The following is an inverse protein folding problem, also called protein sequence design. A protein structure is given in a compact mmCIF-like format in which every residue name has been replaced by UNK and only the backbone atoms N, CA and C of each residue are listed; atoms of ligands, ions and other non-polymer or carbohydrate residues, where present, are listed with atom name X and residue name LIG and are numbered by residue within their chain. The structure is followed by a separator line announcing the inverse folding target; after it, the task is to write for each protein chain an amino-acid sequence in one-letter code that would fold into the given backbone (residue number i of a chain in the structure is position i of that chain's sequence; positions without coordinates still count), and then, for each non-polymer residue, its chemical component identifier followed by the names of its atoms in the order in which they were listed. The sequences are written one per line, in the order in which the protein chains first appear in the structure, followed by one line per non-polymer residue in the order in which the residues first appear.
data_IF_894764699410
#
_entry.id   IF_894764699410
#
_cell.length_a   1.000
_cell.length_b   1.000
_cell.length_c   1.000
_cell.angle_alpha   90.00
_cell.angle_beta   90.00
_cell.angle_gamma   90.00
#
_symmetry.space_group_name_H-M   'P 1'
#
loop_
_entity.id
_entity.type
_entity.pdbx_description
1 polymer ?
#
# COMPACT_ATOMS: atom_id res chain seq x y z
N UNK A 1 38.00 -2.17 -0.14
CA UNK A 1 37.08 -1.60 -1.16
C UNK A 1 37.79 -2.24 -2.53
N UNK A 2 37.55 -3.48 -3.36
CA UNK A 2 38.03 -3.55 -4.14
C UNK A 2 37.03 -3.30 -5.53
N UNK A 3 37.96 -1.80 -5.96
CA UNK A 3 37.43 -1.54 -7.41
C UNK A 3 37.68 -1.88 -8.71
N UNK A 4 36.73 -2.36 -9.72
CA UNK A 4 37.94 -2.99 -10.62
C UNK A 4 36.72 -2.28 -11.93
N UNK A 5 37.79 -1.65 -13.06
CA UNK A 5 36.99 -1.02 -14.60
C UNK A 5 37.12 -2.90 -15.16
N UNK A 6 35.76 -3.19 -15.40
CA UNK A 6 35.14 -4.42 -16.15
C UNK A 6 34.69 -4.33 -17.35
N UNK A 7 34.71 -5.32 -18.13
CA UNK A 7 34.41 -4.82 -19.86
C UNK A 7 32.55 -5.09 -19.74
N UNK A 8 31.62 -4.14 -20.26
CA UNK A 8 30.65 -3.98 -19.91
C UNK A 8 29.31 -5.38 -20.53
N UNK A 9 30.29 -6.28 -21.85
CA UNK A 9 29.70 -7.58 -22.20
C UNK A 9 30.08 -8.59 -20.99
N UNK A 10 31.01 -8.72 -20.16
CA UNK A 10 31.02 -9.43 -19.15
C UNK A 10 30.01 -9.47 -17.73
N UNK A 11 29.53 -8.27 -17.53
CA UNK A 11 28.32 -8.03 -16.96
C UNK A 11 27.06 -8.66 -17.11
N UNK A 12 26.28 -8.79 -16.11
CA UNK A 12 24.63 -9.33 -16.54
C UNK A 12 24.12 -8.75 -15.30
N UNK A 13 22.30 -8.69 -16.11
CA UNK A 13 21.56 -8.68 -14.76
C UNK A 13 20.77 -10.13 -14.39
N UNK A 14 20.90 -10.41 -12.99
CA UNK A 14 20.63 -11.59 -12.47
C UNK A 14 18.94 -11.63 -12.41
N UNK A 15 18.43 -12.87 -12.37
CA UNK A 15 17.18 -12.98 -12.28
C UNK A 15 16.56 -12.64 -11.02
N UNK A 16 17.48 -13.11 -9.86
CA UNK A 16 17.34 -12.20 -8.67
C UNK A 16 16.78 -10.77 -8.24
N UNK A 17 16.84 -9.91 -9.33
CA UNK A 17 17.09 -8.76 -9.38
C UNK A 17 15.07 -8.44 -9.77
N UNK A 18 14.85 -8.34 -8.76
CA UNK A 18 13.36 -8.06 -8.66
C UNK A 18 12.95 -6.64 -9.90
N UNK A 19 13.15 -6.36 -10.78
CA UNK A 19 13.36 -5.24 -11.67
C UNK A 19 12.96 -5.67 -13.18
N UNK A 20 11.95 -6.93 -13.58
CA UNK A 20 12.17 -7.68 -14.71
C UNK A 20 11.96 -7.09 -15.55
N UNK A 21 11.42 -6.07 -15.78
CA UNK A 21 10.29 -4.90 -16.36
C UNK A 21 10.99 -3.48 -16.34
N UNK A 22 11.83 -3.17 -17.44
CA UNK A 22 11.98 -1.12 -17.72
C UNK A 22 11.34 -1.04 -18.81
N UNK A 23 10.16 -1.68 -18.88
CA UNK A 23 8.91 -1.53 -19.93
C UNK A 23 8.12 -0.32 -19.75
N UNK A 24 8.18 0.87 -18.74
CA UNK A 24 7.17 1.75 -18.99
C UNK A 24 8.19 3.01 -19.68
N UNK A 25 7.30 3.60 -20.54
CA UNK A 25 8.21 4.93 -21.50
C UNK A 25 8.77 6.02 -20.29
N UNK A 26 8.34 6.07 -18.60
CA UNK A 26 8.97 6.79 -18.08
C UNK A 26 10.27 6.63 -17.40
N UNK A 27 10.68 4.87 -17.36
CA UNK A 27 11.75 4.54 -17.07
C UNK A 27 12.91 4.79 -18.31
N UNK A 28 12.31 4.73 -19.42
CA UNK A 28 13.26 4.95 -20.70
C UNK A 28 13.83 6.13 -20.78
N UNK A 29 13.15 7.38 -20.43
CA UNK A 29 13.40 8.55 -20.16
C UNK A 29 13.97 8.74 -19.20
N UNK A 30 14.23 8.12 -17.64
CA UNK A 30 14.63 8.36 -16.92
C UNK A 30 15.99 7.53 -16.90
N UNK A 31 16.15 6.91 -17.97
CA UNK A 31 17.66 6.18 -17.90
C UNK A 31 18.17 7.21 -19.09
N UNK A 32 18.03 7.84 -20.11
CA UNK A 32 18.28 8.72 -20.67
C UNK A 32 18.59 9.88 -20.34
N UNK A 33 18.28 10.06 -19.17
CA UNK A 33 18.59 11.39 -18.50
C UNK A 33 19.56 11.33 -17.25
N UNK A 34 19.57 10.08 -16.82
CA UNK A 34 20.81 9.46 -15.89
C UNK A 34 21.65 9.12 -16.87
N UNK A 35 22.18 8.77 -18.01
CA UNK A 35 23.01 8.54 -19.06
C UNK A 35 23.53 9.78 -19.54
N UNK A 36 22.79 10.71 -19.71
CA UNK A 36 22.95 12.56 -20.03
C UNK A 36 23.84 13.00 -18.66
N UNK A 37 23.57 12.65 -17.13
CA UNK A 37 24.41 12.73 -16.31
C UNK A 37 25.85 12.26 -16.52
N UNK A 38 25.79 10.87 -16.51
CA UNK A 38 26.53 10.32 -16.70
C UNK A 38 27.82 10.56 -17.72
N UNK A 39 27.29 10.96 -18.67
CA UNK A 39 28.28 11.84 -19.60
C UNK A 39 28.93 12.82 -18.99
N UNK A 40 28.37 13.65 -18.74
CA UNK A 40 28.75 14.82 -17.95
C UNK A 40 29.53 15.05 -16.93
N UNK A 41 29.32 14.08 -15.63
CA UNK A 41 29.71 14.13 -14.33
C UNK A 41 30.46 12.94 -14.11
N UNK A 42 30.39 12.08 -14.87
CA UNK A 42 30.89 10.88 -14.98
C UNK A 42 30.17 9.55 -13.64
N UNK A 43 30.50 8.27 -13.81
CA UNK A 43 29.55 7.88 -12.58
C UNK A 43 30.31 7.91 -11.30
N UNK A 44 29.23 8.74 -10.85
CA UNK A 44 29.56 8.94 -9.56
C UNK A 44 30.27 7.73 -8.43
N UNK A 45 29.07 6.83 -8.54
CA UNK A 45 28.38 5.59 -7.80
C UNK A 45 28.54 4.28 -8.73
N UNK A 46 29.85 3.69 -8.30
CA UNK A 46 30.07 2.35 -9.06
C UNK A 46 28.79 1.14 -8.91
N UNK A 47 28.85 0.39 -10.13
CA UNK A 47 27.92 -0.80 -9.96
C UNK A 47 28.71 -1.56 -8.87
N UNK A 48 27.46 -2.40 -8.41
CA UNK A 48 27.90 -3.14 -7.27
C UNK A 48 27.63 -4.25 -8.27
N UNK A 49 28.56 -5.69 -7.90
CA UNK A 49 28.63 -6.69 -8.59
C UNK A 49 29.42 -7.89 -7.62
N UNK A 50 29.43 -9.06 -8.06
CA UNK A 50 30.24 -10.01 -7.48
C UNK A 50 30.06 -11.49 -8.46
N UNK A 51 31.18 -11.63 -8.35
CA UNK A 51 32.02 -12.83 -9.88
C UNK A 51 30.99 -13.96 -9.63
N UNK A 52 30.48 -14.50 -10.71
CA UNK A 52 29.69 -15.86 -10.30
C UNK A 52 30.14 -17.33 -10.43
N UNK A 53 30.28 -18.22 -11.00
CA UNK A 53 30.73 -19.65 -10.56
C UNK A 53 31.44 -19.98 -12.50
N UNK A 54 30.56 -19.04 -13.06
CA UNK A 54 31.06 -18.67 -14.70
C UNK A 54 31.87 -18.12 -15.30
N UNK A 55 32.93 -17.11 -13.91
CA UNK A 55 33.79 -16.14 -14.30
C UNK A 55 33.27 -14.89 -15.23
N UNK A 56 31.84 -14.79 -14.79
CA UNK A 56 30.51 -13.48 -15.14
C UNK A 56 30.26 -12.80 -13.86
N UNK A 57 30.20 -11.61 -14.25
CA UNK A 57 29.69 -10.70 -13.06
C UNK A 57 28.56 -10.29 -13.21
N UNK A 58 27.63 -10.71 -11.92
CA UNK A 58 25.98 -10.10 -11.59
C UNK A 58 26.49 -9.24 -10.98
N UNK A 59 25.49 -8.27 -11.37
CA UNK A 59 24.65 -7.13 -10.63
C UNK A 59 23.72 -7.23 -9.87
N UNK A 60 23.93 -6.70 -8.63
CA UNK A 60 24.04 -6.58 -7.65
C UNK A 60 22.81 -5.81 -7.52
N UNK A 61 23.74 -4.37 -7.12
CA UNK A 61 23.04 -3.27 -7.34
C UNK A 61 23.11 -2.13 -8.24
N UNK A 62 22.58 -1.54 -8.64
CA UNK A 62 22.92 -0.76 -10.03
C UNK A 62 22.34 -0.63 -11.35
N UNK A 63 21.38 -1.38 -11.79
CA UNK A 63 20.90 -1.93 -12.81
C UNK A 63 20.47 -0.46 -13.68
N UNK A 64 19.89 0.30 -13.36
CA UNK A 64 20.06 1.72 -14.31
C UNK A 64 21.19 2.11 -14.58
N UNK A 65 21.88 2.27 -13.88
CA UNK A 65 23.46 2.67 -13.91
C UNK A 65 23.99 1.61 -15.43
N UNK A 66 23.76 0.56 -15.10
CA UNK A 66 24.50 -0.29 -16.18
C UNK A 66 23.72 0.09 -17.32
N UNK A 67 22.60 0.04 -17.26
CA UNK A 67 21.33 0.48 -18.55
C UNK A 67 21.90 1.45 -19.28
N UNK A 68 22.16 3.10 -18.66
CA UNK A 68 22.57 4.15 -18.98
C UNK A 68 23.72 3.95 -19.30
N UNK A 69 24.97 3.12 -18.85
CA UNK A 69 26.34 3.56 -19.50
C UNK A 69 26.11 2.30 -21.00
N UNK A 70 25.14 1.73 -21.07
CA UNK A 70 24.97 0.78 -22.18
C UNK A 70 24.86 0.84 -23.15
N UNK A 71 23.58 2.55 -23.09
CA UNK A 71 22.97 3.54 -23.79
C UNK A 71 24.32 4.52 -24.30
N UNK A 72 25.19 4.94 -23.33
CA UNK A 72 26.43 5.28 -23.76
C UNK A 72 27.19 4.70 -24.79
N UNK A 73 27.32 3.48 -25.08
CA UNK A 73 28.24 2.68 -25.38
C UNK A 73 29.17 2.75 -25.16
N UNK A 74 30.05 3.06 -23.84
CA UNK A 74 30.99 2.50 -22.78
C UNK A 74 30.94 0.97 -23.06
N UNK A 75 32.80 1.00 -23.43
CA UNK A 75 32.96 -0.57 -23.13
C UNK A 75 33.42 -0.70 -22.11
N UNK A 76 33.78 0.22 -20.78
CA UNK A 76 34.30 -0.62 -19.84
C UNK A 76 33.31 0.21 -18.93
N UNK A 77 33.29 -0.23 -17.50
CA UNK A 77 32.56 0.37 -16.38
C UNK A 77 33.25 0.34 -14.65
N UNK A 78 33.47 1.30 -14.25
CA UNK A 78 33.68 0.95 -12.31
C UNK A 78 32.85 0.38 -11.87
N UNK A 79 33.07 -0.75 -11.62
CA UNK A 79 32.45 -1.44 -10.73
C UNK A 79 32.93 -1.69 -8.79
N UNK A 80 32.53 -2.13 -8.29
CA UNK A 80 32.54 -2.62 -6.70
C UNK A 80 32.41 -4.03 -6.58
N UNK A 81 33.35 -4.91 -6.32
CA UNK A 81 33.20 -5.90 -6.32
C UNK A 81 33.08 -6.35 -5.19
N UNK A 82 31.52 -7.31 -4.86
CA UNK A 82 31.76 -7.79 -2.96
C UNK A 82 31.93 -9.72 -3.67
N UNK A 83 32.66 -9.97 -2.76
CA UNK A 83 32.36 -11.58 -2.41
C UNK A 83 31.55 -12.13 -1.20
N UNK A 84 30.18 -12.74 -1.86
CA UNK A 84 28.96 -12.46 -0.57
C UNK A 84 28.11 -13.98 -1.93
N UNK A 85 27.74 -14.70 -0.86
CA UNK A 85 26.89 -16.09 -1.06
C UNK A 85 25.96 -15.37 -1.52
N UNK A 86 24.98 -16.72 -2.49
CA UNK A 86 23.48 -16.49 -3.34
C UNK A 86 22.99 -15.61 -2.66
N UNK A 87 22.74 -15.83 -1.13
CA UNK A 87 21.72 -15.68 -0.11
C UNK A 87 21.68 -14.33 0.41
N UNK A 88 23.37 -13.62 0.10
CA UNK A 88 23.70 -12.26 0.61
C UNK A 88 23.15 -11.24 -0.48
N UNK A 89 23.55 -12.14 -1.59
CA UNK A 89 23.72 -10.73 -2.73
C UNK A 89 22.04 -10.72 -3.15
N UNK A 90 21.10 -11.77 -2.35
CA UNK A 90 19.73 -11.43 -2.75
C UNK A 90 19.16 -10.70 -1.63
N UNK A 91 19.92 -10.99 -0.64
CA UNK A 91 19.65 -9.65 0.63
C UNK A 91 19.70 -8.50 0.16
N UNK A 92 21.23 -7.79 -0.10
CA UNK A 92 21.65 -6.83 -0.68
C UNK A 92 20.80 -5.86 -1.58
N UNK A 93 20.20 -6.39 -2.78
CA UNK A 93 19.65 -6.56 -3.99
C UNK A 93 17.95 -5.77 -2.81
N UNK A 94 17.50 -7.08 -2.32
CA UNK A 94 16.16 -6.78 -2.08
C UNK A 94 15.98 -5.16 -1.10
N UNK A 95 16.88 -5.38 -0.49
CA UNK A 95 17.32 -3.82 0.59
C UNK A 95 17.38 -2.52 0.08
N UNK A 96 18.45 -2.54 -1.55
CA UNK A 96 18.38 -1.57 -1.84
C UNK A 96 17.20 -1.16 -2.73
N UNK A 97 16.32 -2.25 -2.90
CA UNK A 97 15.44 -2.11 -3.95
C UNK A 97 14.19 -1.52 -3.00
N UNK A 98 13.86 -1.94 -1.44
CA UNK A 98 13.25 -1.25 -0.26
C UNK A 98 13.07 -0.23 0.18
N UNK A 99 14.79 0.43 -0.37
CA UNK A 99 15.43 2.11 0.07
C UNK A 99 14.92 2.99 -0.94
N UNK A 100 14.29 2.73 -2.67
CA UNK A 100 14.00 3.66 -3.00
C UNK A 100 12.62 4.29 -2.77
N UNK A 101 12.86 5.48 -2.93
CA UNK A 101 11.71 6.59 -2.43
C UNK A 101 10.55 6.28 -3.56
N UNK A 102 10.40 5.72 -4.39
CA UNK A 102 9.28 5.67 -5.32
C UNK A 102 8.84 4.36 -5.84
N UNK A 103 8.80 3.60 -4.64
CA UNK A 103 8.30 2.28 -4.66
C UNK A 103 6.84 2.08 -4.32
N UNK A 104 5.73 1.63 -5.34
CA UNK A 104 4.38 0.99 -5.23
C UNK A 104 4.34 0.63 -4.01
N UNK A 105 2.81 0.30 -3.26
CA UNK A 105 2.05 0.04 -2.27
C UNK A 105 2.71 -1.55 -2.78
N UNK A 106 2.30 -1.72 -3.44
CA UNK A 106 2.13 -3.21 -4.34
C UNK A 106 3.83 -3.92 -4.30
N UNK A 107 4.24 -2.90 -4.61
CA UNK A 107 6.26 -3.41 -4.78
C UNK A 107 6.35 -3.84 -3.38
N UNK A 108 5.85 -2.48 -2.57
CA UNK A 108 6.51 -2.75 -0.66
C UNK A 108 5.89 -4.27 -0.16
N UNK A 109 4.08 -4.59 -0.59
CA UNK A 109 4.41 -6.23 -0.29
C UNK A 109 4.86 -7.28 -0.62
N UNK A 110 5.26 -7.42 -1.76
CA UNK A 110 6.25 -8.21 -2.80
C UNK A 110 7.72 -8.51 -1.89
N UNK A 111 8.46 -7.33 -1.48
CA UNK A 111 9.73 -7.00 -1.33
C UNK A 111 9.70 -7.01 0.15
N UNK A 112 9.09 -6.58 1.17
CA UNK A 112 8.91 -7.17 2.44
C UNK A 112 8.68 -8.25 2.96
N UNK A 113 7.51 -9.12 1.78
CA UNK A 113 7.47 -10.87 2.17
C UNK A 113 8.82 -11.66 1.58
N UNK A 114 9.51 -11.01 0.02
CA UNK A 114 10.55 -11.36 -0.17
C UNK A 114 11.42 -11.69 0.83
N UNK A 115 11.78 -10.09 1.39
CA UNK A 115 13.09 -10.10 2.40
C UNK A 115 13.21 -10.84 3.68
N UNK A 116 11.56 -11.09 4.24
CA UNK A 116 10.85 -11.75 5.23
C UNK A 116 11.71 -13.41 5.10
N UNK A 117 11.44 -13.68 3.81
CA UNK A 117 11.26 -15.21 3.17
C UNK A 117 12.92 -15.38 3.25
N UNK A 118 13.92 -14.65 3.00
CA UNK A 118 15.18 -14.90 3.18
C UNK A 118 15.81 -14.38 4.68
N UNK A 119 15.37 -13.70 5.80
CA UNK A 119 15.09 -13.90 6.88
C UNK A 119 15.35 -14.91 7.94
N UNK A 120 14.70 -15.97 7.11
CA UNK A 120 13.79 -16.77 7.60
C UNK A 120 12.80 -16.53 8.75
N UNK A 121 11.64 -15.85 7.96
CA UNK A 121 10.47 -15.49 8.82
C UNK A 121 11.09 -14.71 10.12
N UNK A 122 12.54 -13.79 10.17
CA UNK A 122 12.97 -13.37 11.41
C UNK A 122 12.35 -11.85 10.91
N UNK A 123 11.26 -11.46 12.03
CA UNK A 123 10.62 -9.77 11.85
C UNK A 123 11.87 -9.04 12.12
N UNK A 124 12.45 -9.28 13.54
CA UNK A 124 13.41 -8.35 13.80
C UNK A 124 14.88 -8.13 13.14
N UNK A 125 15.09 -9.04 12.10
CA UNK A 125 15.85 -9.03 11.38
C UNK A 125 15.86 -8.05 9.94
N UNK A 126 14.00 -8.00 9.84
CA UNK A 126 13.66 -7.20 8.57
C UNK A 126 13.32 -5.67 9.27
N UNK A 127 13.38 -5.37 10.79
CA UNK A 127 12.90 -4.40 10.88
C UNK A 127 14.08 -3.59 10.78
N UNK A 128 15.38 -4.12 11.51
CA UNK A 128 16.02 -3.53 11.50
C UNK A 128 16.81 -3.27 10.75
N UNK A 129 16.71 -3.89 8.98
CA UNK A 129 17.63 -3.62 8.32
C UNK A 129 16.76 -3.13 6.77
N UNK A 130 15.25 -2.48 7.34
CA UNK A 130 14.68 -1.38 6.27
C UNK A 130 13.90 -0.09 7.37
N UNK A 131 14.25 -0.80 8.21
CA UNK A 131 14.25 0.77 9.43
C UNK A 131 12.50 1.18 9.25
N UNK A 132 11.87 0.32 9.22
CA UNK A 132 10.33 0.00 9.56
C UNK A 132 9.29 -0.15 10.94
N UNK A 133 8.70 0.34 11.67
CA UNK A 133 8.14 -0.64 12.60
C UNK A 133 7.85 -1.95 12.51
N UNK A 134 7.62 -2.93 13.28
CA UNK A 134 6.73 -4.01 13.63
C UNK A 134 5.37 -4.17 13.26
N UNK A 135 4.90 -3.21 13.87
CA UNK A 135 3.25 -2.81 13.11
C UNK A 135 3.08 -3.27 11.87
N UNK A 136 3.72 -1.88 11.07
CA UNK A 136 4.10 -1.96 9.71
C UNK A 136 4.11 -3.19 8.85
N UNK A 137 5.05 -3.56 9.15
CA UNK A 137 5.47 -5.22 8.60
C UNK A 137 4.68 -6.03 8.76
N UNK A 138 4.17 -5.98 9.61
CA UNK A 138 3.03 -7.34 9.73
C UNK A 138 1.77 -7.24 9.24
N UNK A 139 1.52 -5.19 9.07
CA UNK A 139 0.14 -5.45 7.84
C UNK A 139 0.47 -5.49 6.55
N UNK A 140 1.71 -5.21 5.98
CA UNK A 140 2.21 -5.71 4.68
C UNK A 140 2.08 -7.34 4.58
N UNK A 141 2.79 -7.99 5.46
CA UNK A 141 2.74 -9.61 5.66
C UNK A 141 1.17 -10.06 5.08
N UNK A 142 0.37 -9.20 6.51
CA UNK A 142 -0.96 -9.78 6.07
C UNK A 142 -1.59 -9.52 4.66
N UNK A 143 -1.49 -8.56 4.64
CA UNK A 143 -2.23 -8.27 3.07
C UNK A 143 -1.84 -8.97 1.53
N UNK A 144 -0.53 -9.68 2.34
CA UNK A 144 0.11 -10.29 1.08
C UNK A 144 -1.00 -11.39 0.82
N UNK A 145 -1.49 -11.87 1.51
CA UNK A 145 -2.71 -13.32 1.33
C UNK A 145 -3.78 -12.52 0.20
N UNK A 146 -4.38 -11.13 -0.07
CA UNK A 146 -4.85 -10.98 -0.99
C UNK A 146 -4.85 -11.25 -2.66
N UNK A 147 -5.28 -11.35 -2.73
CA UNK A 147 -5.50 -12.06 -4.77
C UNK A 147 -4.99 -10.21 -4.92
N UNK A 148 -4.06 -10.42 -6.17
CA UNK A 148 -2.96 -9.82 -7.12
C UNK A 148 -4.22 -8.62 -7.68
N UNK A 149 -5.21 -8.17 -7.81
CA UNK A 149 -6.62 -7.30 -8.69
C UNK A 149 -6.93 -6.72 -7.47
N UNK A 150 -7.17 -7.28 -6.02
CA UNK A 150 -7.45 -6.74 -4.85
C UNK A 150 -6.36 -5.73 -4.54
N UNK A 151 -4.60 -6.30 -4.44
CA UNK A 151 -3.88 -5.71 -4.10
C UNK A 151 -3.75 -4.47 -4.98
N UNK A 152 -3.82 -4.60 -6.21
CA UNK A 152 -3.31 -3.46 -6.94
C UNK A 152 -4.70 -2.22 -6.75
N UNK A 153 -5.36 -2.30 -6.13
CA UNK A 153 -6.46 -1.11 -5.76
C UNK A 153 -5.88 -0.17 -4.77
N UNK A 154 -4.37 -0.87 -3.88
CA UNK A 154 -3.80 0.42 -2.97
C UNK A 154 -2.79 1.18 -3.54
N UNK A 155 -2.60 1.05 -4.71
CA UNK A 155 -1.65 1.72 -6.01
C UNK A 155 -2.67 2.51 -6.75
N UNK A 156 -4.05 2.40 -6.78
CA UNK A 156 -5.12 3.56 -7.84
C UNK A 156 -5.02 4.63 -6.97
N UNK A 157 -5.49 5.47 -7.78
CA UNK A 157 -6.32 6.48 -7.44
C UNK A 157 -7.80 7.21 -7.92
N UNK A 158 -8.41 8.08 -6.66
CA UNK A 158 -10.06 8.42 -6.37
C UNK A 158 -10.39 7.32 -5.75
N UNK A 159 -11.88 7.25 -6.16
CA UNK A 159 -12.46 6.27 -5.66
C UNK A 159 -12.10 4.87 -5.19
N UNK A 160 -11.53 4.11 -6.17
CA UNK A 160 -10.85 2.72 -6.41
C UNK A 160 -9.68 2.56 -5.32
N UNK A 161 -9.48 3.40 -4.64
CA UNK A 161 -8.28 3.26 -3.84
C UNK A 161 -8.87 2.72 -2.88
N UNK A 162 -7.85 1.43 -1.97
CA UNK A 162 -7.90 1.47 -0.83
C UNK A 162 -6.61 1.62 -0.26
N UNK A 163 -6.87 1.68 1.05
CA UNK A 163 -5.77 1.79 2.47
C UNK A 163 -5.11 0.60 2.99
N UNK A 164 -4.38 0.61 3.32
CA UNK A 164 -3.52 -0.40 3.70
C UNK A 164 -4.10 -1.14 5.06
N UNK A 165 -4.91 -0.60 5.58
CA UNK A 165 -6.20 -1.12 6.93
C UNK A 165 -7.21 -1.38 6.33
N UNK A 166 -8.05 -1.06 5.17
CA UNK A 166 -9.13 -1.49 4.97
C UNK A 166 -8.16 -2.95 3.72
N UNK A 167 -7.31 -2.99 3.35
CA UNK A 167 -6.71 -4.15 3.03
C UNK A 167 -6.52 -5.47 4.04
N UNK A 168 -6.32 -4.85 5.13
CA UNK A 168 -5.89 -5.59 6.41
C UNK A 168 -7.10 -6.04 7.16
N UNK A 169 -8.31 -5.63 7.01
CA UNK A 169 -9.67 -5.92 6.99
C UNK A 169 -10.37 -6.84 6.07
N UNK A 170 -9.76 -6.93 5.04
CA UNK A 170 -10.24 -8.03 3.95
C UNK A 170 -9.47 -8.93 3.91
N UNK A 171 -8.14 -9.18 4.49
CA UNK A 171 -7.80 -10.23 4.85
C UNK A 171 -8.18 -11.35 5.93
N UNK A 172 -9.33 -10.71 6.79
CA UNK A 172 -10.09 -11.53 7.80
C UNK A 172 -11.21 -12.27 6.98
N UNK A 173 -11.60 -11.67 6.04
CA UNK A 173 -13.18 -12.35 5.12
C UNK A 173 -12.51 -14.03 5.11
N UNK A 174 -13.47 -14.74 5.12
CA UNK A 174 -13.34 -16.29 4.31
C UNK A 174 -12.85 -16.39 3.01
N UNK A 175 -11.84 -17.25 2.19
CA UNK A 175 -11.27 -17.41 1.52
C UNK A 175 -12.23 -17.74 -0.15
N UNK A 176 -13.47 -18.50 0.38
CA UNK A 176 -14.89 -18.26 -1.21
C UNK A 176 -15.37 -17.08 -0.93
N UNK A 177 -15.46 -16.16 -0.32
CA UNK A 177 -15.93 -14.82 -1.05
C UNK A 177 -15.45 -13.91 -2.20
N UNK A 178 -15.71 -13.79 -2.51
CA UNK A 178 -15.70 -12.72 -3.95
C UNK A 178 -15.43 -11.37 -3.40
N UNK A 179 -13.38 -11.20 -3.03
CA UNK A 179 -13.52 -9.81 -3.11
C UNK A 179 -13.76 -8.94 -4.09
N UNK A 180 -13.66 -8.75 -5.05
CA UNK A 180 -14.25 -7.69 -5.85
C UNK A 180 -15.78 -6.95 -5.48
N UNK A 181 -16.87 -8.09 -5.36
CA UNK A 181 -18.02 -7.36 -5.58
C UNK A 181 -18.00 -6.76 -3.80
N UNK A 182 -17.37 -7.20 -2.64
CA UNK A 182 -17.07 -6.47 -1.22
C UNK A 182 -16.50 -5.08 -1.80
N UNK A 183 -15.77 -5.37 -2.38
CA UNK A 183 -15.18 -3.64 -2.50
C UNK A 183 -15.88 -3.01 -3.57
N UNK A 184 -16.61 -3.07 -4.46
CA UNK A 184 -17.22 -2.42 -5.20
C UNK A 184 -18.51 -1.93 -4.14
N UNK A 185 -19.98 -2.64 -3.47
CA UNK A 185 -20.08 -2.31 -2.69
C UNK A 185 -19.78 -1.28 -1.30
N UNK A 186 -18.40 -1.31 -1.26
CA UNK A 186 -18.09 -0.40 -0.42
C UNK A 186 -16.91 0.91 -0.83
N UNK A 187 -17.05 1.31 -2.38
CA UNK A 187 -16.47 1.65 -2.77
C UNK A 187 -16.60 2.91 -2.51
N UNK A 188 -17.75 3.40 -2.56
CA UNK A 188 -18.15 5.33 -2.43
C UNK A 188 -17.89 5.41 -1.28
N UNK A 189 -17.79 4.66 0.13
CA UNK A 189 -17.79 5.03 1.62
C UNK A 189 -16.00 5.26 1.89
N UNK A 190 -15.54 6.33 2.51
CA UNK A 190 -14.51 6.89 3.38
C UNK A 190 -13.65 5.62 4.00
N UNK A 191 -12.23 5.86 4.02
CA UNK A 191 -11.29 4.62 4.46
C UNK A 191 -11.75 4.19 5.55
N UNK A 192 -12.17 5.38 6.67
CA UNK A 192 -12.95 4.61 7.99
C UNK A 192 -13.69 4.09 8.03
N UNK A 193 -15.13 4.31 7.44
CA UNK A 193 -16.30 3.72 6.69
C UNK A 193 -15.72 2.19 6.45
N UNK A 194 -15.38 2.37 5.16
CA UNK A 194 -14.81 0.92 4.68
C UNK A 194 -14.53 -0.17 5.79
N UNK A 195 -13.81 0.70 6.63
CA UNK A 195 -13.19 -0.61 7.51
C UNK A 195 -14.60 -0.78 8.48
N UNK A 196 -15.32 0.47 9.64
CA UNK A 196 -16.30 0.23 9.87
C UNK A 196 -17.16 -0.90 9.09
N UNK A 197 -17.72 -1.22 8.27
CA UNK A 197 -18.20 -1.91 6.84
C UNK A 197 -17.57 -3.45 7.44
N UNK A 198 -16.58 -3.26 7.04
CA UNK A 198 -15.74 -4.99 6.96
C UNK A 198 -16.28 -5.88 8.20
N UNK A 199 -15.98 -4.40 9.05
CA UNK A 199 -16.00 -5.12 10.66
C UNK A 199 -17.31 -5.94 11.33
N UNK A 200 -18.35 -4.92 10.19
CA UNK A 200 -19.67 -5.17 10.88
C UNK A 200 -20.37 -6.67 10.37
N UNK A 201 -19.30 -6.49 9.05
CA UNK A 201 -20.27 -7.25 7.78
C UNK A 201 -19.44 -8.95 8.26
N UNK A 202 -18.17 -9.19 8.79
CA UNK A 202 -17.52 -9.75 9.48
C UNK A 202 -18.16 -10.34 10.69
N UNK A 203 -18.68 -10.02 11.61
CA UNK A 203 -19.39 -10.20 13.11
C UNK A 203 -20.62 -10.51 12.60
N UNK A 204 -21.15 -10.09 11.74
CA UNK A 204 -22.75 -11.02 11.04
C UNK A 204 -22.56 -12.06 10.47
N UNK A 205 -20.88 -12.64 10.24
CA UNK A 205 -20.99 -14.40 9.15
C UNK A 205 -21.25 -13.30 8.21
N UNK A 206 -20.95 -12.48 7.40
CA UNK A 206 -20.30 -12.61 6.09
C UNK A 206 -21.45 -12.77 4.76
N UNK A 207 -22.68 -12.13 5.24
CA UNK A 207 -24.04 -12.63 4.38
C UNK A 207 -23.67 -11.36 3.24
N UNK A 208 -23.19 -11.75 2.22
CA UNK A 208 -23.48 -10.98 0.90
C UNK A 208 -24.88 -9.56 0.35
N UNK A 209 -26.24 -10.68 1.08
CA UNK A 209 -27.43 -9.73 1.11
C UNK A 209 -27.54 -8.57 2.29
N UNK A 210 -26.76 -8.58 3.67
CA UNK A 210 -26.65 -7.84 4.53
C UNK A 210 -25.68 -6.70 3.98
N UNK A 211 -24.96 -6.56 3.46
CA UNK A 211 -23.65 -5.92 3.07
C UNK A 211 -24.16 -4.25 2.52
N UNK A 212 -25.12 -4.43 1.77
CA UNK A 212 -26.11 -3.02 1.49
C UNK A 212 -26.60 -2.50 2.72
N UNK A 213 -27.17 -2.82 3.49
CA UNK A 213 -28.11 -2.65 4.60
C UNK A 213 -26.97 -2.20 5.82
N UNK A 214 -25.96 -2.64 5.98
CA UNK A 214 -24.56 -2.39 6.89
C UNK A 214 -24.38 -0.39 6.43
N UNK A 215 -24.13 -0.84 4.89
CA UNK A 215 -23.36 0.41 4.35
C UNK A 215 -23.99 1.27 4.08
N UNK A 216 -25.34 1.48 4.40
CA UNK A 216 -26.29 2.74 4.29
C UNK A 216 -26.71 3.03 5.56
N UNK A 217 -26.24 2.13 6.79
CA UNK A 217 -26.80 2.66 7.99
C UNK A 217 -25.39 2.91 8.34
N UNK A 218 -23.97 2.50 8.00
CA UNK A 218 -22.89 3.20 8.75
C UNK A 218 -23.09 5.25 7.97
N UNK A 219 -23.80 5.18 6.85
CA UNK A 219 -23.63 6.30 5.74
C UNK A 219 -24.47 7.52 6.78
N UNK A 220 -25.67 6.40 6.83
CA UNK A 220 -26.86 7.32 7.73
C UNK A 220 -26.33 7.78 9.52
N UNK A 221 -25.41 7.38 10.10
CA UNK A 221 -24.36 7.20 11.02
C UNK A 221 -23.78 8.75 11.27
N UNK A 222 -23.09 9.05 10.35
CA UNK A 222 -21.92 9.78 10.29
C UNK A 222 -22.93 11.16 9.71
N UNK A 223 -24.03 11.09 8.85
CA UNK A 223 -24.63 12.04 8.53
C UNK A 223 -25.00 12.96 9.82
N UNK A 224 -25.71 12.21 10.66
CA UNK A 224 -26.20 12.48 11.91
C UNK A 224 -25.30 13.17 12.72
N UNK A 225 -23.59 12.57 12.89
CA UNK A 225 -22.93 13.03 13.73
C UNK A 225 -22.70 14.70 12.93
N UNK A 226 -22.48 14.62 11.51
CA UNK A 226 -22.14 16.23 11.02
C UNK A 226 -23.13 17.20 11.17
N UNK A 227 -23.88 16.85 11.58
CA UNK A 227 -25.82 17.96 11.93
C UNK A 227 -25.47 17.48 13.11
N UNK A 228 -24.55 17.30 13.84
CA UNK A 228 -24.60 17.99 15.59
C UNK A 228 -23.60 19.01 15.71
N UNK A 229 -24.03 20.32 15.26
CA UNK A 229 -22.97 21.06 15.05
C UNK A 229 -23.53 21.46 17.18
N UNK A 230 -22.03 21.88 17.53
CA UNK A 230 -21.64 22.40 18.77
C UNK A 230 -22.80 23.53 19.30
N UNK A 231 -23.64 23.02 19.36
CA UNK A 231 -24.77 23.84 20.08
C UNK A 231 -25.60 23.52 20.95
N UNK A 232 -26.11 23.88 22.17
CA UNK A 232 -25.92 23.62 23.58
C UNK A 232 -28.20 23.18 23.30
N UNK A 233 -27.98 21.80 23.39
CA UNK A 233 -28.98 21.40 23.39
C UNK A 233 -30.25 21.87 24.60
N UNK A 234 -31.18 22.15 23.73
CA UNK A 234 -32.27 23.06 25.37
C UNK A 234 -32.74 21.99 25.96
N UNK A 235 -33.50 21.20 24.95
CA UNK A 235 -34.44 20.11 25.63
C UNK A 235 -34.00 18.94 25.03
N UNK A 236 -34.12 17.63 25.55
CA UNK A 236 -34.41 16.29 25.50
C UNK A 236 -36.04 15.81 25.07
N UNK A 237 -36.44 15.48 23.90
CA UNK A 237 -37.90 14.87 23.28
C UNK A 237 -38.01 13.40 23.88
N UNK A 238 -38.61 12.54 24.28
CA UNK A 238 -38.97 11.66 24.33
C UNK A 238 -39.40 11.00 23.09
N UNK A 239 -39.04 10.95 21.78
CA UNK A 239 -40.13 10.13 20.94
C UNK A 239 -39.49 8.55 21.02
N UNK A 240 -40.28 7.94 21.50
CA UNK A 240 -40.25 6.18 21.70
C UNK A 240 -38.48 6.03 21.68
N UNK A 241 -37.73 6.90 21.55
CA UNK A 241 -36.21 6.68 22.11
C UNK A 241 -35.59 8.31 22.80
N UNK A 242 -35.02 8.50 23.65
CA UNK A 242 -34.47 9.66 24.45
C UNK A 242 -33.97 10.39 22.98
N UNK A 243 -34.17 10.66 22.08
CA UNK A 243 -33.44 11.93 21.25
C UNK A 243 -33.38 13.62 21.78
N UNK A 244 -31.75 13.59 21.65
CA UNK A 244 -31.62 15.03 21.98
C UNK A 244 -32.03 15.85 20.58
N UNK A 245 -32.84 17.16 20.76
CA UNK A 245 -32.94 17.77 19.62
C UNK A 245 -32.99 19.28 19.61
N UNK A 246 -31.61 20.04 18.82
CA UNK A 246 -31.27 21.33 18.72
C UNK A 246 -32.27 22.33 18.57
N UNK A 247 -32.18 23.31 19.71
CA UNK A 247 -33.45 24.53 20.20
C UNK A 247 -34.01 24.41 18.44
N UNK A 248 -33.30 25.55 17.54
CA UNK A 248 -33.68 25.66 16.51
C UNK A 248 -34.40 24.38 15.66
N UNK A 249 -34.52 23.40 15.97
CA UNK A 249 -35.17 22.54 15.35
C UNK A 249 -36.52 22.20 16.04
N UNK A 250 -36.52 22.37 17.65
CA UNK A 250 -37.75 21.99 18.13
C UNK A 250 -39.12 22.60 17.82
N UNK A 251 -38.79 23.79 17.66
CA UNK A 251 -40.18 24.52 16.73
C UNK A 251 -40.82 23.81 15.62
N UNK A 252 -40.28 23.93 14.73
CA UNK A 252 -40.59 22.75 13.50
C UNK A 252 -40.57 21.46 13.67
N UNK A 253 -40.51 20.78 14.29
CA UNK A 253 -40.52 19.43 14.79
C UNK A 253 -42.20 19.68 15.77
N UNK A 254 -42.34 20.16 16.79
CA UNK A 254 -43.25 20.49 17.39
C UNK A 254 -44.60 20.58 16.56
N UNK A 255 -44.62 21.71 15.81
CA UNK A 255 -45.38 22.13 14.47
C UNK A 255 -45.53 21.00 13.85
N UNK A 256 -44.99 20.18 13.24
CA UNK A 256 -44.93 19.34 12.30
C UNK A 256 -45.66 18.31 13.10
N UNK A 257 -45.62 17.52 14.60
CA UNK A 257 -46.35 16.71 15.12
C UNK A 257 -47.75 17.37 15.70
N UNK A 258 -47.90 18.85 15.57
CA UNK A 258 -49.05 19.18 15.88
C UNK A 258 -50.38 19.25 14.89
N UNK A 259 -49.71 19.50 13.88
CA UNK A 259 -50.27 19.35 12.41
C UNK A 259 -50.63 18.05 12.36
N UNK A 260 -50.14 17.19 12.46
CA UNK A 260 -50.92 15.21 12.36
C UNK A 260 -51.02 14.74 13.30
N UNK A 261 -51.93 15.61 14.47
CA UNK A 261 -52.97 14.87 15.29
C UNK A 261 -51.85 13.95 16.76
N UNK A 262 -50.85 14.36 16.82
CA UNK A 262 -50.77 13.48 18.00
C UNK A 262 -50.46 14.88 19.39
N UNK A 263 -50.96 14.14 20.53
CA UNK A 263 -50.59 14.20 22.05
C UNK A 263 -49.14 14.31 21.92
N UNK A 264 -48.83 15.74 22.61
CA UNK A 264 -47.62 15.62 22.95
C UNK A 264 -47.60 15.77 24.52
N UNK A 265 -46.92 14.68 25.51
CA UNK A 265 -46.96 15.16 26.69
C UNK A 265 -45.60 15.74 27.04
N UNK A 266 -45.62 16.98 27.64
CA UNK A 266 -44.21 17.41 28.23
C UNK A 266 -43.71 16.73 29.97
N UNK A 267 -42.73 15.97 29.95
CA UNK A 267 -42.09 15.45 31.32
C UNK A 267 -41.06 16.42 31.58
#
# INVERSE_FOLDING_TARGET
MNYLDIDIDELYVSDINVRKTLESEEDETGISDLANDIRKNGLINPITVRLDNNNKYEIIAGQRRFLAIKLLQNKVVSCHIINVSNQKAEEISLVENVQRNQMTTVDKVKSYSKLYNVYNNDIDKVINCIHISRATLQKYLKIKKLPDNVLNLLDKSGDEKITIDVAVELTKLPQNINYENIVKEIQTLTSQQKISALKTFISQGCNIDELQDIKENIALQQNNIQLAPSFPYVKDIEINKNIRIPEYLYKDIIDLIKNRSGNIEYI
#
